data_IF_565177024107
#
_entry.id   IF_565177024107
#
_cell.length_a   1.000
_cell.length_b   1.000
_cell.length_c   1.000
_cell.angle_alpha   90.00
_cell.angle_beta   90.00
_cell.angle_gamma   90.00
#
_symmetry.space_group_name_H-M   'P 1'
#
loop_
_entity.id
_entity.type
_entity.pdbx_description
1 polymer ?
#
# COMPACT_ATOMS: atom_id res chain seq x y z
N UNK A 1 0.31 26.35 4.28
CA UNK A 1 0.35 26.92 2.86
C UNK A 1 1.53 27.02 2.55
N UNK A 2 2.33 27.95 3.21
CA UNK A 2 3.91 28.85 2.57
C UNK A 2 4.83 26.62 2.57
N UNK A 3 4.78 25.93 3.04
CA UNK A 3 5.52 24.82 2.71
C UNK A 3 5.07 24.57 1.51
N UNK A 4 3.80 24.53 1.05
CA UNK A 4 3.66 23.88 -0.17
C UNK A 4 3.92 24.70 -1.77
N UNK A 5 4.19 25.94 -1.29
CA UNK A 5 4.83 26.81 -2.56
C UNK A 5 5.87 26.64 -2.66
N UNK A 6 6.75 26.56 -1.58
CA UNK A 6 8.10 26.54 -1.24
C UNK A 6 8.81 25.01 -2.03
N UNK A 7 7.41 24.09 -1.72
CA UNK A 7 8.12 22.38 -2.11
C UNK A 7 7.91 22.68 -3.79
N UNK A 8 7.00 23.38 -3.93
CA UNK A 8 6.75 23.64 -5.93
C UNK A 8 7.66 24.19 -6.19
N UNK A 9 8.23 24.51 -6.22
CA UNK A 9 10.06 24.95 -6.47
C UNK A 9 10.70 24.02 -6.66
N UNK A 10 10.79 23.00 -5.37
CA UNK A 10 12.16 22.20 -5.48
C UNK A 10 11.94 20.92 -6.65
N UNK A 11 13.18 21.12 -7.54
CA UNK A 11 13.37 19.84 -8.49
C UNK A 11 13.66 18.75 -8.31
N UNK A 12 14.03 18.50 -6.60
CA UNK A 12 13.78 16.93 -6.73
C UNK A 12 12.96 15.81 -6.76
N UNK A 13 11.38 17.09 -6.10
CA UNK A 13 10.55 15.90 -6.34
C UNK A 13 9.32 15.91 -7.73
N UNK A 14 8.51 15.77 -7.76
CA UNK A 14 7.44 15.83 -8.33
C UNK A 14 6.88 16.95 -8.11
N UNK A 15 6.22 18.45 -8.24
CA UNK A 15 5.75 19.59 -8.50
C UNK A 15 4.32 19.43 -8.74
N UNK A 16 3.71 18.39 -8.20
CA UNK A 16 2.28 18.96 -8.60
C UNK A 16 1.55 19.02 -7.16
N UNK A 17 1.16 20.25 -7.29
CA UNK A 17 0.83 20.66 -5.63
C UNK A 17 -0.47 19.50 -5.22
N UNK A 18 -1.50 18.62 -5.66
CA UNK A 18 -2.22 17.72 -5.21
C UNK A 18 -1.49 16.21 -4.58
N UNK A 19 -0.33 16.15 -5.06
CA UNK A 19 0.56 15.04 -4.27
C UNK A 19 1.33 15.55 -3.54
N UNK A 20 1.99 16.67 -3.26
CA UNK A 20 2.14 17.79 -2.14
C UNK A 20 1.47 17.28 -0.87
N UNK A 21 0.48 18.16 -1.13
CA UNK A 21 -0.90 18.48 -0.35
C UNK A 21 -1.42 17.53 0.33
N UNK A 22 -1.61 15.88 -0.69
CA UNK A 22 -2.18 15.11 0.25
C UNK A 22 -1.23 14.48 0.76
N UNK A 23 0.45 14.31 0.64
CA UNK A 23 1.48 13.68 1.29
C UNK A 23 1.66 14.62 2.64
N UNK A 24 1.07 15.18 2.65
CA UNK A 24 1.15 16.31 3.72
C UNK A 24 -0.73 15.71 4.90
N UNK A 25 -0.92 15.87 4.49
CA UNK A 25 -2.54 15.00 4.39
C UNK A 25 -2.73 14.02 5.30
N UNK A 26 -1.93 13.37 4.60
CA UNK A 26 -2.03 11.80 4.56
C UNK A 26 -0.98 11.57 6.19
N UNK A 27 0.26 12.28 6.24
CA UNK A 27 0.99 12.31 7.50
C UNK A 27 0.35 12.80 8.30
N UNK A 28 -0.68 13.61 8.67
CA UNK A 28 -1.82 13.79 9.69
C UNK A 28 -2.81 13.01 9.74
N UNK A 29 -3.16 12.33 8.68
CA UNK A 29 -4.00 11.12 9.14
C UNK A 29 -3.22 9.68 9.04
N UNK A 30 -1.88 9.82 8.97
CA UNK A 30 -1.02 8.26 9.69
C UNK A 30 -0.89 8.50 11.02
N UNK A 31 -0.60 9.88 11.87
CA UNK A 31 -0.44 10.33 13.35
C UNK A 31 -2.05 9.71 13.76
N UNK A 32 -3.29 10.23 13.64
CA UNK A 32 -4.18 9.33 13.63
C UNK A 32 -4.42 8.33 13.86
N UNK A 33 -4.33 7.18 12.49
CA UNK A 33 -4.13 5.82 12.80
C UNK A 33 -3.04 5.37 13.82
N UNK A 34 -2.27 5.63 14.29
CA UNK A 34 -1.08 5.63 14.68
C UNK A 34 -1.83 5.43 16.26
N UNK A 35 -2.46 6.58 16.26
CA UNK A 35 -2.98 6.71 18.12
C UNK A 35 -4.48 5.72 17.81
N UNK A 36 -4.94 5.92 17.15
CA UNK A 36 -6.25 4.48 16.82
C UNK A 36 -5.92 3.05 17.17
N UNK A 37 -4.63 2.80 16.52
CA UNK A 37 -4.07 1.41 16.71
C UNK A 37 -2.84 0.84 16.53
N UNK A 38 -2.60 1.73 17.34
CA UNK A 38 -1.12 1.69 17.74
C UNK A 38 0.29 1.67 17.19
N UNK A 39 -0.48 1.08 15.47
CA UNK A 39 0.65 1.69 14.54
C UNK A 39 0.13 1.83 13.35
N UNK A 40 0.62 2.12 12.29
CA UNK A 40 -0.09 1.95 10.62
C UNK A 40 0.27 0.58 10.08
N UNK A 41 1.08 -0.33 10.76
CA UNK A 41 2.00 -1.64 10.51
C UNK A 41 0.51 -2.50 11.12
N UNK A 42 -0.13 -2.36 12.21
CA UNK A 42 -1.33 -3.08 12.89
C UNK A 42 -2.32 -3.05 12.12
N UNK A 43 -2.66 -1.42 11.79
CA UNK A 43 -3.49 -1.03 11.08
C UNK A 43 -3.86 -2.01 9.43
N UNK A 44 -2.32 -1.99 8.68
CA UNK A 44 -2.47 -2.61 7.14
C UNK A 44 -2.73 -4.00 7.35
N UNK A 45 -1.32 -4.75 8.13
CA UNK A 45 -1.35 -6.14 8.27
C UNK A 45 -2.77 -7.32 8.65
N UNK A 46 -3.68 -6.25 9.02
CA UNK A 46 -5.39 -6.62 9.22
C UNK A 46 -6.06 -6.79 8.23
N UNK A 47 -5.82 -6.46 6.88
CA UNK A 47 -6.20 -6.85 5.88
C UNK A 47 -4.74 -7.30 4.99
N UNK A 48 -4.30 -8.60 5.28
CA UNK A 48 -3.50 -9.18 4.42
C UNK A 48 -4.73 -10.53 4.19
N UNK A 49 -4.21 -10.83 2.39
CA UNK A 49 -5.59 -11.64 2.27
C UNK A 49 -5.25 -13.34 2.68
N UNK A 50 -6.47 -13.37 2.72
CA UNK A 50 -6.45 -15.27 2.98
C UNK A 50 -5.74 -15.68 1.96
N UNK A 51 -5.59 -17.26 1.92
CA UNK A 51 -5.04 -18.53 1.08
C UNK A 51 -6.32 -18.13 -0.52
N UNK A 52 -7.04 -17.95 0.12
CA UNK A 52 -8.51 -18.05 -0.83
C UNK A 52 -8.78 -16.63 -1.69
N UNK A 53 -7.99 -15.36 -1.60
CA UNK A 53 -8.09 -14.17 -1.92
C UNK A 53 -6.91 -14.29 -2.48
N UNK A 54 -6.22 -14.91 -2.50
CA UNK A 54 -4.62 -15.08 -3.42
C UNK A 54 -4.89 -15.58 -5.18
N UNK A 55 -4.52 -15.15 -5.46
CA UNK A 55 -3.80 -16.21 -6.56
C UNK A 55 -3.38 -17.27 -6.89
N UNK A 56 -3.80 -18.67 -7.82
CA UNK A 56 -2.96 -19.58 -7.33
C UNK A 56 -1.44 -20.04 -7.81
N UNK A 57 -1.27 -18.55 -9.09
CA UNK A 57 0.11 -18.66 -9.58
C UNK A 57 -0.05 -17.16 -10.06
N UNK A 58 1.22 -16.59 -10.39
CA UNK A 58 1.31 -14.96 -10.64
C UNK A 58 2.14 -14.98 -11.36
N UNK A 59 1.56 -14.81 -12.43
CA UNK A 59 2.58 -14.55 -14.03
C UNK A 59 2.34 -13.32 -14.54
N UNK A 60 2.56 -12.87 -15.83
CA UNK A 60 2.95 -11.45 -16.17
C UNK A 60 1.33 -11.34 -16.65
N UNK A 61 0.82 -12.30 -17.36
CA UNK A 61 -0.50 -12.52 -17.75
C UNK A 61 -1.97 -11.79 -16.95
N UNK A 62 -1.50 -12.70 -15.47
CA UNK A 62 -2.15 -12.56 -14.13
C UNK A 62 -2.05 -11.46 -13.99
N UNK A 63 -0.68 -10.61 -14.05
CA UNK A 63 -0.08 -9.09 -13.21
C UNK A 63 -1.07 -7.79 -14.32
N UNK A 64 -1.06 -7.86 -15.29
CA UNK A 64 -1.60 -7.07 -16.46
C UNK A 64 -3.30 -7.21 -16.41
N UNK A 65 -3.55 -8.37 -16.30
CA UNK A 65 -5.27 -8.60 -16.20
C UNK A 65 -5.94 -7.74 -14.82
N UNK A 66 -5.18 -8.03 -14.21
CA UNK A 66 -5.53 -7.52 -12.85
C UNK A 66 -4.82 -6.17 -11.79
N UNK A 67 -5.08 -5.12 -12.46
CA UNK A 67 -4.34 -4.06 -11.35
C UNK A 67 -5.00 -3.22 -10.11
N UNK A 68 -5.92 -4.30 -9.98
CA UNK A 68 -6.49 -3.90 -8.38
C UNK A 68 -7.01 -5.42 -7.25
N UNK A 69 -7.24 -5.35 -6.25
CA UNK A 69 -7.75 -6.73 -5.99
C UNK A 69 -9.06 -6.13 -5.19
N UNK A 70 -10.08 -7.08 -4.45
CA UNK A 70 -11.01 -6.81 -3.93
C UNK A 70 -9.96 -6.37 -2.57
N UNK A 71 -9.29 -6.90 -1.96
CA UNK A 71 -8.39 -6.27 -0.60
C UNK A 71 -8.40 -4.92 -0.86
N UNK A 72 -7.63 -4.65 -2.41
CA UNK A 72 -6.93 -3.07 -1.95
C UNK A 72 -8.37 -2.19 -2.58
N UNK A 73 -9.31 -2.46 -3.14
CA UNK A 73 -10.19 -1.91 -3.20
C UNK A 73 -11.26 -1.62 -1.38
N UNK A 74 -10.96 -2.84 -0.81
CA UNK A 74 -11.33 -2.22 0.52
C UNK A 74 -10.36 -1.56 1.29
N UNK A 75 -9.52 -1.78 1.28
CA UNK A 75 -8.17 -0.62 1.59
C UNK A 75 -8.59 0.34 1.26
N UNK A 76 -8.78 0.95 0.15
CA UNK A 76 -8.71 2.09 -1.02
C UNK A 76 -9.96 2.75 -0.23
N UNK A 77 -11.21 2.07 0.21
CA UNK A 77 -12.88 2.81 0.74
C UNK A 77 -11.99 3.08 2.15
N UNK A 78 -11.44 2.51 3.02
CA UNK A 78 -11.50 2.65 4.18
C UNK A 78 -10.37 3.93 4.36
N UNK A 79 -9.86 3.83 3.91
CA UNK A 79 -8.69 4.95 3.46
C UNK A 79 -8.96 6.46 3.12
N UNK A 80 -9.67 6.48 2.02
CA UNK A 80 -10.83 7.47 1.79
C UNK A 80 -11.90 7.65 2.74
N UNK A 81 -12.72 6.92 3.29
CA UNK A 81 -13.34 7.59 4.51
C UNK A 81 -12.57 7.72 5.47
N UNK A 82 -11.40 7.36 5.99
CA UNK A 82 -10.50 8.34 6.95
C UNK A 82 -9.72 9.76 6.47
N UNK A 83 -10.27 9.98 5.26
CA UNK A 83 -9.67 11.48 4.73
C UNK A 83 -8.28 11.31 4.12
N UNK A 84 -8.10 9.93 3.83
CA UNK A 84 -6.66 9.99 3.27
C UNK A 84 -6.74 10.71 1.74
N UNK A 85 -5.67 10.95 0.63
CA UNK A 85 -6.41 11.40 -0.53
C UNK A 85 -4.51 10.69 -1.58
N UNK A 86 -5.01 10.75 -2.72
CA UNK A 86 -4.35 9.89 -3.60
C UNK A 86 -3.53 8.21 -3.34
N UNK A 87 -5.42 7.57 -2.81
CA UNK A 87 -5.15 6.09 -2.55
C UNK A 87 -6.16 5.24 -3.05
N UNK A 88 -6.12 5.26 -4.42
CA UNK A 88 -7.17 4.26 -5.36
C UNK A 88 -6.73 3.30 -5.31
N UNK A 89 -7.58 2.36 -5.72
CA UNK A 89 -7.29 0.71 -5.51
C UNK A 89 -5.94 0.02 -6.13
N UNK A 90 -5.73 0.76 -7.67
CA UNK A 90 -4.58 0.61 -7.98
C UNK A 90 -3.25 0.64 -7.23
N UNK A 91 -3.39 2.22 -6.24
CA UNK A 91 -2.11 2.75 -5.84
C UNK A 91 -2.23 2.03 -4.85
N UNK A 92 -3.16 1.88 -4.00
CA UNK A 92 -3.19 0.56 -2.82
C UNK A 92 -2.73 -0.65 -3.05
N UNK A 93 -3.15 -1.22 -4.34
CA UNK A 93 -2.48 -2.34 -4.87
C UNK A 93 -0.95 -2.75 -4.63
N UNK A 94 -0.21 -1.56 -5.20
CA UNK A 94 0.80 -1.70 -5.53
C UNK A 94 1.39 -1.11 -3.90
N UNK A 95 0.90 -0.25 -3.53
CA UNK A 95 1.00 -0.82 -1.91
C UNK A 95 1.51 -1.79 -1.19
N UNK A 96 0.32 -2.59 -1.38
CA UNK A 96 -0.01 -4.12 -0.75
C UNK A 96 1.60 -4.96 -1.17
N UNK A 97 1.49 -4.64 -2.90
CA UNK A 97 3.25 -5.68 -2.96
C UNK A 97 4.10 -5.46 -2.75
N UNK A 98 3.98 -3.55 -2.55
CA UNK A 98 5.85 -3.48 -2.13
C UNK A 98 5.80 -3.67 -0.31
N UNK A 99 4.90 -3.71 0.32
CA UNK A 99 5.20 -3.68 1.37
C UNK A 99 4.72 -5.24 2.35
N UNK A 100 4.68 -6.03 1.26
CA UNK A 100 4.95 -7.67 1.36
C UNK A 100 3.50 -7.99 2.29
N UNK A 101 2.03 -7.38 2.09
CA UNK A 101 0.99 -7.57 2.09
C UNK A 101 0.53 -8.82 0.87
N UNK A 102 1.45 -9.07 -0.31
CA UNK A 102 1.23 -10.44 -0.89
C UNK A 102 2.81 -10.57 -1.68
N UNK A 103 3.14 -11.51 -2.05
CA UNK A 103 3.78 -11.86 -2.93
C UNK A 103 3.70 -12.05 -4.01
N UNK A 104 3.92 -11.28 -4.87
CA UNK A 104 3.70 -11.35 -6.66
C UNK A 104 4.86 -11.50 -7.28
N UNK A 105 5.62 -12.05 -6.45
CA UNK A 105 6.98 -12.04 -6.83
C UNK A 105 6.45 -13.17 -8.21
N UNK A 106 6.55 -13.04 -9.79
CA UNK A 106 6.48 -14.03 -10.63
C UNK A 106 6.77 -15.08 -10.44
N UNK A 107 5.90 -16.48 -11.06
CA UNK A 107 6.62 -17.80 -11.25
C UNK A 107 7.55 -18.20 -11.52
N UNK A 108 8.96 -18.66 -10.97
CA UNK A 108 10.61 -18.58 -11.24
C UNK A 108 10.90 -17.37 -10.64
N UNK A 109 10.69 -16.39 -10.13
CA UNK A 109 11.52 -15.05 -9.73
C UNK A 109 12.17 -15.61 -8.65
N UNK A 110 13.50 -15.56 -8.68
CA UNK A 110 14.30 -16.15 -7.83
C UNK A 110 14.04 -15.52 -6.34
N UNK A 111 13.43 -14.07 -6.14
CA UNK A 111 13.27 -13.66 -4.63
C UNK A 111 11.53 -14.91 -4.40
N UNK A 112 10.83 -15.17 -5.11
CA UNK A 112 9.25 -15.70 -4.94
C UNK A 112 9.76 -16.71 -3.57
N UNK A 113 10.11 -17.50 -3.43
CA UNK A 113 10.85 -18.92 -2.69
C UNK A 113 11.23 -18.25 -1.33
N UNK A 114 12.20 -17.09 -1.39
CA UNK A 114 12.59 -16.51 -0.02
C UNK A 114 11.58 -15.82 0.77
N UNK A 115 11.25 -15.06 -0.33
CA UNK A 115 9.87 -13.94 0.42
C UNK A 115 8.72 -14.66 1.13
N UNK A 116 8.15 -15.99 0.33
CA UNK A 116 7.62 -16.72 1.16
C UNK A 116 7.77 -17.54 2.43
N UNK A 117 9.08 -17.90 2.78
CA UNK A 117 9.91 -18.69 3.97
C UNK A 117 9.87 -17.29 4.91
N UNK A 118 10.11 -16.18 4.27
CA UNK A 118 10.59 -14.86 5.35
C UNK A 118 8.67 -14.42 5.49
N UNK A 119 7.72 -14.17 5.02
CA UNK A 119 6.24 -14.06 5.17
C UNK A 119 6.19 -15.21 6.34
N UNK A 120 6.11 -16.45 6.65
CA UNK A 120 6.02 -17.50 6.99
C UNK A 120 6.29 -17.53 8.29
N UNK A 121 7.71 -16.81 8.55
CA UNK A 121 8.53 -16.41 9.90
C UNK A 121 8.15 -15.48 10.66
N UNK A 122 7.29 -14.47 9.69
CA UNK A 122 6.96 -12.89 9.83
C UNK A 122 5.52 -12.99 11.19
N UNK A 123 5.90 -12.67 12.38
CA UNK A 123 4.66 -12.27 13.19
C UNK A 123 4.07 -11.29 12.96
N UNK A 124 3.31 -11.13 12.52
CA UNK A 124 2.13 -10.07 12.10
C UNK A 124 1.61 -9.21 13.26
N UNK A 125 2.60 -7.49 12.76
CA UNK A 125 2.15 -6.96 13.73
C UNK A 125 0.43 -6.92 14.00
N UNK A 126 0.56 -6.55 15.84
CA UNK A 126 -1.08 -6.75 15.99
C UNK A 126 -1.10 -5.29 16.83
#
# INVERSE_FOLDING_TARGET
>A
EKDVERLLGNAGIIRHRGKIVSTINNAKRAREMVDEFGSLAAWFWKFEPGPDERPGIVDLAHLRANPTTAVSVRISKELKKRGWSFVGPTTVYAFMQAMGLVNDHLEGCYCRAEVEKERKKLKRPK
#
